data_IF_261395971768
#
_entry.id   IF_261395971768
#
_cell.length_a   1.000
_cell.length_b   1.000
_cell.length_c   1.000
_cell.angle_alpha   90.00
_cell.angle_beta   90.00
_cell.angle_gamma   90.00
#
_symmetry.space_group_name_H-M   'P 1'
#
loop_
_entity.id
_entity.type
_entity.pdbx_description
1 polymer ?
#
# COMPACT_ATOMS: atom_id res chain seq x y z
N UNK A 1 -7.54 -2.08 27.21
CA UNK A 1 -6.78 -1.27 25.97
C UNK A 1 -7.86 -0.79 25.25
N UNK A 2 -7.82 0.71 24.88
CA UNK A 2 -8.78 1.78 24.60
C UNK A 2 -9.06 1.03 23.12
N UNK A 3 -9.67 0.06 22.69
CA UNK A 3 -10.18 -0.58 20.98
C UNK A 3 -11.37 0.32 20.11
N UNK A 4 -11.84 1.17 20.54
CA UNK A 4 -12.76 2.06 19.90
C UNK A 4 -12.23 3.32 20.07
N UNK A 5 -10.98 3.80 20.64
CA UNK A 5 -10.07 4.97 20.32
C UNK A 5 -10.52 5.94 21.37
N UNK A 6 -11.70 5.87 22.11
CA UNK A 6 -12.34 6.96 22.61
C UNK A 6 -11.72 7.68 24.16
N UNK A 7 -10.46 7.13 24.07
CA UNK A 7 -9.55 7.29 25.08
C UNK A 7 -10.03 6.64 26.96
N UNK A 8 -10.72 5.84 26.77
CA UNK A 8 -11.28 4.76 27.94
C UNK A 8 -11.06 3.13 27.77
N UNK A 9 -10.62 2.73 28.60
CA UNK A 9 -10.07 1.14 28.62
C UNK A 9 -11.12 0.12 28.55
N UNK A 10 -11.81 0.07 26.98
CA UNK A 10 -12.99 -0.71 26.84
C UNK A 10 -12.32 -2.13 27.27
N UNK A 11 -14.03 -2.85 27.68
CA UNK A 11 -13.91 -4.00 28.53
C UNK A 11 -14.94 -4.85 27.27
N UNK A 12 -14.22 -5.39 26.30
CA UNK A 12 -15.33 -6.53 24.85
C UNK A 12 -15.84 -5.89 23.74
N UNK A 13 -15.29 -4.09 23.32
CA UNK A 13 -15.45 -4.10 22.21
C UNK A 13 -14.27 -4.58 20.90
N UNK A 14 -14.32 -5.31 20.28
CA UNK A 14 -13.26 -5.92 19.34
C UNK A 14 -13.21 -5.05 18.41
N UNK A 15 -11.70 -4.41 17.89
CA UNK A 15 -11.69 -3.80 16.58
C UNK A 15 -11.88 -4.66 15.37
N UNK A 16 -12.87 -3.99 14.59
CA UNK A 16 -13.32 -4.91 13.53
C UNK A 16 -11.79 -5.49 12.23
N UNK A 17 -11.89 -6.88 12.10
CA UNK A 17 -11.28 -7.14 10.88
C UNK A 17 -10.94 -6.34 10.09
N UNK A 18 -9.59 -5.74 9.94
CA UNK A 18 -9.36 -4.91 9.03
C UNK A 18 -7.66 -5.20 7.85
N UNK A 19 -8.04 -5.36 7.13
CA UNK A 19 -6.67 -5.61 6.45
C UNK A 19 -6.61 -4.43 5.51
N UNK A 20 -4.36 -4.21 5.72
CA UNK A 20 -4.13 -3.01 5.50
C UNK A 20 -3.36 -3.44 4.34
N UNK A 21 -2.81 -3.18 3.64
CA UNK A 21 -2.38 -2.99 2.10
C UNK A 21 -1.26 -1.77 1.69
N UNK A 22 0.07 -2.46 2.19
CA UNK A 22 0.79 -0.49 1.62
C UNK A 22 2.00 -1.24 0.75
N UNK A 23 1.46 -0.26 -0.58
CA UNK A 23 1.90 -0.21 -1.98
C UNK A 23 3.36 1.17 -1.78
N UNK A 24 4.25 0.75 -2.08
CA UNK A 24 6.02 1.44 -1.75
C UNK A 24 6.32 1.70 -3.13
N UNK A 25 6.74 2.64 -3.58
CA UNK A 25 7.81 2.93 -4.28
C UNK A 25 9.04 2.84 -3.99
N UNK A 26 9.49 1.97 -4.32
CA UNK A 26 10.74 1.20 -4.33
C UNK A 26 12.15 2.03 -5.02
N UNK A 27 11.47 3.25 -5.70
CA UNK A 27 12.58 3.61 -6.10
C UNK A 27 13.75 4.08 -5.62
N UNK A 28 15.04 4.27 -6.24
CA UNK A 28 15.81 5.19 -5.49
C UNK A 28 15.94 6.53 -4.95
N UNK A 29 14.99 7.41 -5.36
CA UNK A 29 14.72 8.47 -4.57
C UNK A 29 14.27 8.32 -3.23
N UNK A 30 12.99 7.37 -3.17
CA UNK A 30 12.61 7.13 -1.84
C UNK A 30 13.46 6.51 -0.71
N UNK A 31 14.72 6.22 -0.88
CA UNK A 31 15.74 5.85 0.03
C UNK A 31 15.14 6.24 1.64
N UNK A 32 15.04 7.62 2.04
CA UNK A 32 15.61 8.40 2.88
C UNK A 32 13.78 8.43 3.63
N UNK A 33 13.04 8.12 2.66
CA UNK A 33 11.51 8.27 3.66
C UNK A 33 11.07 6.88 3.51
N UNK A 34 11.64 5.67 2.69
CA UNK A 34 11.42 4.42 2.93
C UNK A 34 12.03 3.98 4.45
N UNK A 35 13.44 4.40 5.18
CA UNK A 35 13.90 4.62 6.16
C UNK A 35 12.74 4.71 7.58
N UNK A 36 12.03 6.26 7.05
CA UNK A 36 11.43 6.90 7.80
C UNK A 36 10.14 6.40 8.22
N UNK A 37 9.39 5.43 7.20
CA UNK A 37 8.38 4.41 7.03
C UNK A 37 9.10 3.37 8.39
N UNK A 38 10.29 2.64 7.97
CA UNK A 38 10.31 1.45 8.53
C UNK A 38 10.46 2.08 10.04
N UNK A 39 11.42 2.83 10.39
CA UNK A 39 11.03 3.52 11.76
C UNK A 39 9.88 3.69 12.44
N UNK A 40 9.30 4.47 11.72
CA UNK A 40 7.36 4.75 11.78
C UNK A 40 6.92 3.30 12.74
N UNK A 41 6.60 2.25 11.68
CA UNK A 41 6.32 1.01 11.66
C UNK A 41 6.81 0.25 12.75
N UNK A 42 8.20 0.33 12.99
CA UNK A 42 9.01 -0.52 14.36
C UNK A 42 7.97 0.39 15.37
N UNK A 43 7.83 1.82 15.80
CA UNK A 43 7.73 1.93 16.88
C UNK A 43 5.65 1.90 16.88
N UNK A 44 5.23 1.83 15.64
CA UNK A 44 4.34 1.28 15.63
C UNK A 44 3.94 -0.48 16.44
N UNK A 45 4.27 -0.90 16.14
CA UNK A 45 4.69 -2.39 16.45
C UNK A 45 4.66 -2.61 17.71
N UNK A 46 5.08 -1.77 18.81
CA UNK A 46 5.14 -1.40 20.13
C UNK A 46 3.67 -1.75 20.67
N UNK A 47 2.78 -0.92 19.65
CA UNK A 47 1.13 -0.45 20.14
C UNK A 47 0.51 -1.75 19.62
N UNK A 48 0.70 -1.92 18.84
CA UNK A 48 -0.44 -2.59 17.59
C UNK A 48 0.07 -4.26 17.07
N UNK A 49 1.52 -4.70 17.69
CA UNK A 49 2.11 -6.50 17.47
C UNK A 49 1.06 -7.53 17.58
N UNK A 50 0.10 -7.03 18.88
CA UNK A 50 -0.96 -8.23 19.00
C UNK A 50 -2.04 -8.17 19.16
N UNK A 51 -2.37 -7.09 17.76
CA UNK A 51 -4.23 -7.03 17.53
C UNK A 51 -4.53 -8.38 15.98
N UNK A 52 -5.00 -9.29 16.41
CA UNK A 52 -4.92 -10.20 16.08
C UNK A 52 -6.34 -9.78 14.61
N UNK A 53 -6.93 -8.54 14.95
CA UNK A 53 -8.26 -8.70 14.01
C UNK A 53 -7.02 -7.49 12.63
N UNK A 54 -5.99 -7.22 12.86
CA UNK A 54 -5.37 -6.17 12.14
C UNK A 54 -4.16 -7.74 11.08
N UNK A 55 -4.32 -7.62 9.44
CA UNK A 55 -3.67 -8.19 8.54
C UNK A 55 -2.68 -6.98 7.79
N UNK A 56 -1.86 -7.61 7.24
CA UNK A 56 -0.57 -6.06 6.81
C UNK A 56 -0.37 -6.91 5.30
N UNK A 57 -0.36 -6.79 4.11
CA UNK A 57 0.57 -6.71 3.45
C UNK A 57 1.36 -5.84 2.74
N UNK A 58 2.40 -6.23 1.46
CA UNK A 58 3.52 -5.57 0.88
C UNK A 58 3.81 -5.53 -0.26
N UNK A 59 3.55 -4.40 -1.55
CA UNK A 59 4.06 -4.91 -2.40
C UNK A 59 4.33 -3.60 -2.92
N UNK A 60 5.78 -3.53 -3.77
CA UNK A 60 6.55 -2.23 -3.99
C UNK A 60 6.75 -2.63 -5.64
N UNK A 61 7.10 -1.38 -6.01
CA UNK A 61 7.40 -1.07 -7.55
C UNK A 61 8.10 0.42 -7.52
N UNK A 62 8.73 0.42 -8.88
CA UNK A 62 9.30 -0.70 -9.25
C UNK A 62 10.63 -1.41 -8.59
N UNK A 63 11.00 -2.44 -9.00
CA UNK A 63 11.92 -3.68 -8.09
C UNK A 63 12.69 -4.37 -9.40
N UNK A 64 13.82 -4.22 -9.17
CA UNK A 64 14.65 -5.43 -10.51
C UNK A 64 15.05 -6.80 -9.49
N UNK A 65 14.40 -7.60 -10.10
CA UNK A 65 15.05 -9.40 -9.31
C UNK A 65 15.58 -9.79 -10.20
N UNK A 66 17.11 -10.17 -10.16
CA UNK A 66 18.29 -10.68 -10.67
C UNK A 66 19.45 -9.57 -11.07
N UNK A 67 19.54 -8.83 -11.00
CA UNK A 67 20.80 -7.79 -10.94
C UNK A 67 20.84 -7.28 -12.08
N UNK A 68 21.60 -6.54 -12.55
CA UNK A 68 21.89 -5.44 -13.51
C UNK A 68 21.44 -5.43 -14.89
N UNK A 69 20.45 -5.13 -15.34
CA UNK A 69 19.64 -6.04 -16.41
C UNK A 69 18.54 -6.55 -16.48
N UNK A 70 17.69 -6.78 -15.27
CA UNK A 70 16.30 -7.24 -14.56
C UNK A 70 15.41 -6.57 -15.08
N UNK A 71 14.24 -6.90 -15.51
CA UNK A 71 13.03 -6.58 -15.70
C UNK A 71 12.59 -5.67 -14.07
N UNK A 72 12.34 -4.59 -14.74
CA UNK A 72 11.58 -4.29 -13.09
C UNK A 72 10.12 -4.48 -13.42
N UNK A 73 10.02 -4.59 -11.94
CA UNK A 73 8.25 -5.03 -11.97
C UNK A 73 7.60 -5.24 -10.47
N UNK A 74 6.50 -5.12 -10.39
CA UNK A 74 5.75 -4.75 -9.66
C UNK A 74 6.12 -6.13 -8.84
N UNK A 75 5.97 -6.07 -7.39
CA UNK A 75 6.36 -7.41 -6.48
C UNK A 75 5.40 -7.37 -5.26
N UNK A 76 4.63 -8.85 -5.06
CA UNK A 76 4.23 -8.98 -3.92
C UNK A 76 5.22 -9.39 -2.89
N UNK A 77 5.54 -8.80 -1.81
CA UNK A 77 6.70 -8.68 -1.27
C UNK A 77 6.16 -9.49 0.04
N UNK A 78 4.97 -9.19 0.24
CA UNK A 78 4.16 -9.93 1.76
C UNK A 78 2.85 -10.28 1.14
N UNK A 79 2.15 -10.83 1.43
CA UNK A 79 0.75 -11.19 1.44
C UNK A 79 0.25 -10.96 2.93
N UNK A 80 -1.22 -10.67 2.25
CA UNK A 80 -2.08 -10.03 3.99
C UNK A 80 -1.67 -11.43 4.88
N UNK A 81 -1.03 -11.26 6.10
CA UNK A 81 -0.44 -11.59 6.90
C UNK A 81 -0.06 -10.86 8.02
N UNK A 82 0.02 -11.50 9.48
CA UNK A 82 0.69 -11.32 10.82
C UNK A 82 1.45 -9.86 10.29
N UNK A 83 1.73 -8.64 11.69
CA UNK A 83 2.29 -7.59 11.44
C UNK A 83 3.59 -8.03 11.46
N UNK A 84 4.25 -9.00 12.27
CA UNK A 84 5.39 -9.63 12.08
C UNK A 84 5.61 -9.82 10.93
N UNK A 85 4.97 -10.87 10.01
CA UNK A 85 5.47 -11.23 8.93
C UNK A 85 5.61 -10.07 8.21
N UNK A 86 5.08 -9.13 7.87
CA UNK A 86 4.98 -8.02 7.07
C UNK A 86 6.08 -6.89 7.43
N UNK A 87 6.55 -6.66 8.97
CA UNK A 87 7.69 -6.34 9.14
C UNK A 87 8.66 -6.99 8.45
N UNK A 88 8.75 -8.13 8.88
CA UNK A 88 10.12 -9.08 8.88
C UNK A 88 10.41 -9.03 7.08
N UNK A 89 9.37 -9.12 6.45
CA UNK A 89 9.33 -9.02 4.98
C UNK A 89 9.66 -7.30 4.27
N UNK A 90 9.38 -6.21 5.06
CA UNK A 90 9.45 -4.78 4.82
C UNK A 90 11.19 -5.01 5.25
N UNK A 91 11.36 -5.22 6.20
CA UNK A 91 12.83 -5.13 6.85
C UNK A 91 13.76 -5.64 6.20
N UNK A 92 13.40 -7.02 5.68
CA UNK A 92 14.47 -7.87 4.16
C UNK A 92 14.63 -7.46 3.07
N UNK A 93 13.98 -6.40 2.80
CA UNK A 93 14.14 -5.70 1.27
C UNK A 93 15.42 -5.21 1.42
N UNK A 94 15.96 -4.02 2.64
CA UNK A 94 17.31 -3.65 2.72
C UNK A 94 17.08 -2.47 1.29
N UNK A 95 18.18 -1.98 1.04
CA UNK A 95 18.82 -1.24 0.04
C UNK A 95 18.67 -1.61 -1.79
N UNK A 96 18.64 -3.02 -1.87
CA UNK A 96 18.84 -4.03 -2.81
C UNK A 96 17.94 -3.93 -3.69
N UNK A 97 17.99 -3.44 -4.96
CA UNK A 97 16.84 -3.74 -5.70
C UNK A 97 15.89 -2.33 -6.16
N UNK A 98 16.63 -1.60 -5.36
CA UNK A 98 16.03 0.08 -6.10
C UNK A 98 16.66 0.23 -6.98
N UNK A 99 15.69 0.79 -7.74
CA UNK A 99 15.50 1.54 -9.09
C UNK A 99 15.03 2.76 -8.90
N UNK A 100 15.71 3.13 -10.52
CA UNK A 100 15.16 4.69 -10.96
C UNK A 100 14.29 4.79 -11.97
N UNK A 101 13.83 3.35 -12.34
CA UNK A 101 12.79 3.14 -13.10
C UNK A 101 11.19 3.64 -13.63
N UNK A 102 10.70 3.01 -14.03
CA UNK A 102 9.09 3.15 -13.88
C UNK A 102 8.16 3.10 -13.02
N UNK A 103 7.81 4.10 -12.45
CA UNK A 103 7.03 4.19 -11.09
C UNK A 103 5.53 3.64 -11.15
N UNK A 104 5.36 2.68 -11.27
CA UNK A 104 4.43 1.79 -11.32
C UNK A 104 3.08 1.64 -10.42
N UNK A 105 3.25 2.54 -9.67
CA UNK A 105 2.18 2.75 -8.35
C UNK A 105 0.60 2.92 -8.60
N UNK A 106 0.48 2.84 -9.82
CA UNK A 106 -0.86 3.54 -9.92
C UNK A 106 -1.33 2.16 -10.14
N UNK A 107 -0.74 1.19 -11.42
CA UNK A 107 -0.83 0.18 -11.96
C UNK A 107 -0.76 -1.02 -10.36
N UNK A 108 -0.16 -0.88 -9.34
CA UNK A 108 -0.07 -1.81 -8.07
C UNK A 108 -1.74 -1.64 -7.50
N UNK A 109 -2.21 -0.11 -7.15
CA UNK A 109 -3.10 0.43 -6.59
C UNK A 109 -4.53 -0.46 -7.43
N UNK A 110 -4.40 -0.58 -9.06
CA UNK A 110 -5.74 -0.78 -9.79
C UNK A 110 -5.26 -2.89 -9.70
N UNK A 111 -4.27 -3.24 -9.83
CA UNK A 111 -4.57 -4.42 -9.46
C UNK A 111 -4.94 -5.02 -7.91
N UNK A 112 -4.42 -4.47 -7.06
CA UNK A 112 -4.90 -4.63 -5.45
C UNK A 112 -6.50 -4.15 -5.81
N UNK A 113 -6.85 -3.12 -6.09
CA UNK A 113 -8.77 -3.07 -6.43
C UNK A 113 -9.17 -4.37 -7.16
N UNK A 114 -8.87 -4.44 -8.24
CA UNK A 114 -9.35 -5.87 -8.97
C UNK A 114 -8.59 -7.28 -8.53
N UNK A 115 -7.92 -7.18 -7.71
CA UNK A 115 -7.92 -8.80 -7.03
C UNK A 115 -9.05 -8.42 -5.44
N UNK A 116 -9.28 -7.32 -4.99
CA UNK A 116 -10.18 -6.98 -3.84
C UNK A 116 -11.47 -7.41 -4.51
N UNK A 117 -12.28 -6.89 -5.88
CA UNK A 117 -13.31 -7.45 -6.33
C UNK A 117 -13.38 -8.16 -6.92
N UNK A 118 -12.77 -8.93 -7.42
CA UNK A 118 -12.49 -10.08 -8.16
C UNK A 118 -12.43 -11.29 -7.15
N UNK A 119 -11.82 -11.21 -5.97
CA UNK A 119 -11.45 -12.09 -4.61
C UNK A 119 -11.00 -13.77 -5.41
N UNK A 120 -10.30 -13.37 -6.27
CA UNK A 120 -9.68 -14.11 -7.38
C UNK A 120 -8.22 -13.35 -7.85
N UNK A 121 -7.30 -14.38 -8.31
CA UNK A 121 -5.68 -14.14 -8.92
C UNK A 121 -5.83 -13.42 -10.25
N UNK A 122 -5.25 -12.14 -10.03
CA UNK A 122 -5.10 -11.63 -11.44
C UNK A 122 -4.30 -11.64 -12.12
N UNK A 123 -4.90 -11.91 -13.43
CA UNK A 123 -3.61 -11.76 -15.08
C UNK A 123 -3.34 -10.65 -14.72
N UNK A 124 -1.96 -10.63 -15.06
CA UNK A 124 -1.33 -9.00 -15.44
C UNK A 124 -1.02 -9.13 -16.64
N UNK A 125 -1.80 -8.03 -17.00
CA UNK A 125 -2.36 -7.30 -18.46
C UNK A 125 -1.00 -7.32 -18.94
N UNK A 126 -0.68 -6.86 -20.06
CA UNK A 126 0.10 -6.47 -20.74
C UNK A 126 0.80 -4.80 -20.03
N UNK A 127 2.25 -5.11 -19.59
CA UNK A 127 2.67 -3.40 -19.17
C UNK A 127 4.35 -3.24 -20.36
N UNK A 128 4.40 -2.49 -20.34
CA UNK A 128 5.72 -1.58 -20.70
C UNK A 128 6.49 -1.25 -18.98
N UNK A 129 6.32 -2.18 -17.89
CA UNK A 129 7.17 -1.66 -17.04
C UNK A 129 8.50 -2.00 -17.28
N UNK A 130 9.08 -2.61 -17.93
CA UNK A 130 10.19 -2.90 -18.47
C UNK A 130 11.04 -1.99 -19.74
N UNK A 131 12.13 -1.21 -19.13
CA UNK A 131 13.14 -1.12 -20.51
C UNK A 131 13.38 -1.34 -22.08
N UNK A 132 13.01 -1.62 -21.89
CA UNK A 132 13.00 -2.04 -24.18
C UNK A 132 14.32 -2.86 -24.13
N UNK A 133 13.87 -3.77 -23.45
CA UNK A 133 15.16 -4.86 -23.36
C UNK A 133 13.62 -6.73 -23.62
N UNK A 134 13.73 -6.99 -24.83
CA UNK A 134 12.94 -8.21 -25.26
C UNK A 134 12.37 -9.39 -24.36
N UNK A 135 11.09 -9.48 -24.45
CA UNK A 135 10.59 -10.76 -23.99
C UNK A 135 10.61 -10.94 -22.70
N UNK A 136 9.41 -10.38 -21.87
CA UNK A 136 9.20 -10.95 -20.46
C UNK A 136 9.11 -12.24 -20.29
N UNK A 137 9.16 -12.96 -19.24
CA UNK A 137 8.88 -14.37 -18.96
C UNK A 137 7.22 -14.13 -18.37
N UNK A 138 6.25 -14.98 -18.68
CA UNK A 138 4.40 -14.87 -18.18
C UNK A 138 4.66 -14.23 -16.68
N UNK A 139 4.29 -13.14 -16.94
CA UNK A 139 4.24 -12.39 -15.13
C UNK A 139 3.26 -13.62 -14.69
N UNK A 140 3.65 -13.57 -13.08
CA UNK A 140 3.08 -13.93 -12.22
C UNK A 140 1.66 -13.16 -12.12
N UNK A 141 0.52 -14.21 -11.50
CA UNK A 141 -0.82 -13.58 -11.04
C UNK A 141 -0.88 -12.75 -10.40
N UNK A 142 -1.08 -11.76 -9.95
CA UNK A 142 -1.65 -10.96 -8.77
C UNK A 142 -2.24 -11.01 -7.96
N UNK A 143 -2.55 -11.92 -6.53
CA UNK A 143 -2.87 -12.26 -5.74
C UNK A 143 -2.47 -11.94 -4.35
N UNK A 144 -3.72 -10.84 -3.57
CA UNK A 144 -3.95 -10.84 -2.11
C UNK A 144 -4.57 -11.62 -1.80
N UNK A 145 -4.43 -12.12 -0.24
CA UNK A 145 -5.01 -13.31 0.79
C UNK A 145 -6.15 -12.60 1.33
N UNK A 146 -7.02 -11.33 0.57
CA UNK A 146 -7.35 -10.60 1.16
C UNK A 146 -9.08 -11.49 2.14
N UNK A 147 -9.41 -11.05 3.41
CA UNK A 147 -9.97 -11.46 5.01
C UNK A 147 -11.93 -11.24 3.75
N UNK A 148 -12.45 -12.23 3.94
CA UNK A 148 -14.00 -12.04 3.53
C UNK A 148 -14.84 -11.02 4.82
N UNK A 149 -15.41 -9.86 4.25
CA UNK A 149 -15.86 -8.95 5.37
C UNK A 149 -14.88 -8.31 6.26
N UNK A 150 -13.48 -8.06 5.99
CA UNK A 150 -12.85 -7.56 6.90
C UNK A 150 -12.74 -6.00 5.74
N UNK A 151 -12.66 -5.03 7.00
CA UNK A 151 -12.12 -3.38 6.26
C UNK A 151 -11.19 -3.32 5.23
N UNK A 152 -11.17 -3.14 4.29
CA UNK A 152 -9.76 -2.50 3.42
C UNK A 152 -8.92 -1.16 3.55
N UNK A 153 -7.63 -1.30 3.51
CA UNK A 153 -7.30 0.09 3.56
C UNK A 153 -5.50 -0.16 2.93
N UNK A 154 -5.67 0.93 1.74
CA UNK A 154 -4.46 1.13 0.99
C UNK A 154 -4.03 2.14 1.45
N UNK A 155 -2.48 1.57 1.83
CA UNK A 155 -1.58 2.98 2.28
C UNK A 155 -0.68 2.89 0.39
N UNK A 156 -0.87 4.11 0.00
CA UNK A 156 0.05 4.15 -0.78
C UNK A 156 1.16 5.19 -0.52
N UNK A 157 2.52 5.33 -1.04
CA UNK A 157 3.73 5.87 -0.79
C UNK A 157 4.60 5.91 -1.66
N UNK A 158 4.59 7.56 -2.74
CA UNK A 158 5.29 7.46 -4.01
C UNK A 158 6.17 9.21 -3.53
N UNK A 159 6.96 9.30 -4.03
CA UNK A 159 7.62 10.78 -4.10
C UNK A 159 7.65 10.83 -6.39
N UNK A 160 6.83 10.36 -6.72
CA UNK A 160 5.98 10.96 -8.18
C UNK A 160 4.97 10.85 -8.17
N UNK A 161 4.40 11.44 -9.39
CA UNK A 161 3.00 11.66 -9.79
C UNK A 161 2.25 10.24 -9.66
N UNK A 162 1.06 9.93 -9.98
CA UNK A 162 0.64 8.44 -10.31
C UNK A 162 0.64 8.08 -12.16
N UNK A 163 1.15 7.09 -12.04
CA UNK A 163 1.83 6.49 -13.46
C UNK A 163 1.22 5.40 -13.78
N UNK A 164 1.04 4.86 -15.18
CA UNK A 164 0.45 3.55 -14.99
C UNK A 164 1.63 3.11 -16.49
N UNK A 165 1.96 1.75 -17.00
CA UNK A 165 2.64 1.50 -17.72
C UNK A 165 2.00 -0.17 -18.25
N UNK A 166 0.36 -0.18 -17.50
CA UNK A 166 0.12 -1.46 -18.57
C UNK A 166 -0.64 -1.37 -19.94
N UNK A 167 -1.06 -2.08 -20.47
CA UNK A 167 -1.55 -2.17 -21.82
C UNK A 167 -2.77 -2.22 -21.80
N UNK A 168 -4.14 -1.64 -21.58
CA UNK A 168 -4.27 -0.32 -22.00
C UNK A 168 -3.67 0.45 -20.57
N UNK A 169 -2.82 1.79 -20.56
CA UNK A 169 -2.36 2.19 -19.22
C UNK A 169 -3.62 3.10 -18.60
N UNK A 170 -3.45 2.39 -17.34
CA UNK A 170 -4.84 3.36 -16.53
C UNK A 170 -4.84 4.37 -16.27
N UNK A 171 -5.99 5.35 -15.88
CA UNK A 171 -6.07 6.09 -15.58
C UNK A 171 -6.73 6.24 -13.78
N UNK A 172 -5.97 7.88 -13.57
CA UNK A 172 -6.66 8.27 -12.11
C UNK A 172 -8.33 8.28 -12.54
N UNK A 173 -9.02 8.33 -12.94
CA UNK A 173 -10.73 8.27 -12.85
C UNK A 173 -10.93 6.85 -12.82
N UNK A 174 -10.04 5.83 -13.60
CA UNK A 174 -10.75 4.27 -13.48
C UNK A 174 -10.20 3.87 -12.34
N UNK A 175 -8.99 4.28 -11.72
CA UNK A 175 -8.74 3.61 -10.46
C UNK A 175 -9.44 4.18 -9.17
N UNK A 176 -10.08 5.50 -9.31
CA UNK A 176 -11.49 6.19 -8.18
C UNK A 176 -12.82 5.39 -8.43
N UNK A 177 -12.82 5.03 -9.76
CA UNK A 177 -13.91 4.45 -10.18
C UNK A 177 -14.28 2.86 -9.48
N UNK A 178 -12.90 2.21 -9.54
CA UNK A 178 -12.93 1.06 -9.19
C UNK A 178 -12.90 0.52 -7.40
N UNK A 179 -12.24 1.29 -7.22
CA UNK A 179 -12.07 2.07 -5.56
C UNK A 179 -13.38 2.40 -5.10
N UNK A 180 -14.76 3.39 -5.52
CA UNK A 180 -15.70 3.35 -5.11
C UNK A 180 -16.81 2.19 -5.04
N UNK A 181 -16.36 1.39 -6.28
CA UNK A 181 -16.99 0.05 -6.23
C UNK A 181 -16.92 -0.87 -5.46
N UNK A 182 -15.66 -0.20 -4.50
CA UNK A 182 -15.10 -1.66 -3.60
C UNK A 182 -15.94 -1.00 -2.21
N UNK A 183 -16.47 -1.88 -1.67
CA UNK A 183 -17.18 -2.31 -0.76
C UNK A 183 -15.76 -1.79 0.67
N UNK A 184 -16.22 -0.94 1.63
CA UNK A 184 -15.29 -0.85 2.95
C UNK A 184 -13.97 -0.64 2.73
N UNK A 185 -13.61 -0.33 1.55
CA UNK A 185 -12.22 0.21 1.37
C UNK A 185 -12.15 1.79 1.49
N UNK A 186 -10.75 2.36 2.22
CA UNK A 186 -10.50 3.26 1.92
C UNK A 186 -9.07 3.24 1.59
N UNK A 187 -8.79 4.04 1.14
CA UNK A 187 -7.34 4.65 0.31
C UNK A 187 -6.91 5.59 0.72
N UNK A 188 -5.75 5.86 1.12
CA UNK A 188 -4.80 6.67 1.87
C UNK A 188 -3.70 6.96 0.78
N UNK A 189 -3.16 7.95 0.53
CA UNK A 189 -1.58 8.20 -0.08
C UNK A 189 -0.67 9.35 0.97
N UNK A 190 0.18 8.99 0.79
CA UNK A 190 1.34 9.72 1.07
C UNK A 190 2.47 10.39 -0.11
N UNK A 191 2.25 11.50 -0.54
CA UNK A 191 3.22 11.73 -1.13
C UNK A 191 3.77 12.92 -1.35
N UNK A 192 5.20 13.35 -1.80
CA UNK A 192 5.86 14.72 -1.52
C UNK A 192 5.24 15.91 -2.49
N UNK A 193 4.37 16.10 -3.28
CA UNK A 193 3.31 17.04 -3.39
C UNK A 193 2.32 16.83 -3.84
N UNK A 194 1.04 17.88 -3.21
CA UNK A 194 -0.05 17.82 -2.99
C UNK A 194 -1.02 17.93 -3.97
N UNK A 195 -0.32 18.66 -5.07
CA UNK A 195 -0.86 19.20 -6.56
C UNK A 195 -1.30 17.52 -7.38
N UNK A 196 -0.49 16.51 -7.17
CA UNK A 196 -0.63 15.32 -7.49
C UNK A 196 -2.13 14.63 -7.15
N UNK A 197 -2.29 13.70 -8.55
CA UNK A 197 -3.84 13.30 -8.69
C UNK A 197 -3.55 12.24 -7.56
N UNK A 198 -2.83 11.88 -6.60
CA UNK A 198 -2.80 11.25 -5.05
C UNK A 198 -3.92 11.68 -3.97
N UNK A 199 -3.93 12.67 -4.04
CA UNK A 199 -4.96 13.23 -3.30
C UNK A 199 -6.29 13.25 -3.76
N UNK A 200 -6.64 13.22 -4.78
CA UNK A 200 -7.72 13.04 -5.15
C UNK A 200 -8.42 11.66 -5.57
N UNK A 201 -7.16 10.75 -5.65
CA UNK A 201 -7.92 9.44 -4.97
C UNK A 201 -8.21 9.03 -3.91
N UNK A 202 -7.37 9.64 -2.38
CA UNK A 202 -7.32 9.31 -1.68
C UNK A 202 -8.88 9.76 -1.43
N UNK A 203 -9.02 10.97 -1.39
CA UNK A 203 -10.47 11.76 -1.35
C UNK A 203 -11.79 11.38 -1.05
N UNK A 204 -11.67 10.80 -3.28
CA UNK A 204 -12.75 10.06 -3.86
C UNK A 204 -13.01 8.68 -3.56
N UNK A 205 -11.69 7.66 -2.66
CA UNK A 205 -12.11 6.54 -2.07
C UNK A 205 -12.02 6.67 -0.72
N UNK A 206 -12.37 7.52 0.11
CA UNK A 206 -13.03 7.99 1.46
C UNK A 206 -11.90 7.62 2.83
N UNK A 207 -10.49 7.77 2.20
CA UNK A 207 -9.35 8.28 2.99
C UNK A 207 -8.98 9.30 3.03
N UNK A 208 -7.46 10.01 3.25
CA UNK A 208 -6.92 11.19 2.67
C UNK A 208 -5.75 10.87 2.51
N UNK A 209 -5.17 12.00 2.03
CA UNK A 209 -3.66 12.37 1.79
C UNK A 209 -3.03 13.12 2.91
N UNK A 210 -1.79 12.51 2.98
CA UNK A 210 -0.79 12.94 3.95
C UNK A 210 0.67 13.02 3.07
N UNK A 211 1.43 14.25 3.51
CA UNK A 211 2.84 14.78 2.80
C UNK A 211 3.53 13.70 3.39
N UNK A 212 4.84 13.26 2.18
CA UNK A 212 5.52 11.85 2.03
C UNK A 212 6.38 13.18 3.04
N UNK A 213 6.94 11.85 4.72
CA UNK A 213 8.57 13.03 5.25
C UNK A 213 9.29 11.78 4.99
N UNK A 214 10.42 11.92 5.42
CA UNK A 214 12.14 11.49 6.13
C UNK A 214 12.22 11.85 7.11
N UNK A 215 11.07 12.26 7.88
CA UNK A 215 11.26 12.34 9.67
C UNK A 215 10.08 11.51 10.43
N UNK A 216 10.59 10.28 11.27
CA UNK A 216 9.66 8.90 11.43
C UNK A 216 8.92 9.33 11.97
N UNK A 217 8.90 10.44 13.29
CA UNK A 217 7.56 10.62 13.95
C UNK A 217 6.65 11.58 13.00
N UNK A 218 6.91 12.00 12.28
CA UNK A 218 5.97 13.03 11.26
C UNK A 218 5.42 11.81 10.54
N UNK A 219 5.75 10.92 10.09
CA UNK A 219 5.36 9.34 9.34
C UNK A 219 4.15 8.37 10.60
N UNK A 220 5.13 8.26 11.57
CA UNK A 220 4.32 7.60 12.83
C UNK A 220 2.92 8.53 13.21
N UNK A 221 2.92 9.70 13.45
CA UNK A 221 1.74 10.65 13.77
C UNK A 221 0.60 10.41 12.73
N UNK A 222 1.21 10.38 11.49
CA UNK A 222 0.25 10.24 10.07
C UNK A 222 -0.23 9.42 9.97
N UNK A 223 0.72 7.80 10.46
CA UNK A 223 0.08 6.59 10.41
C UNK A 223 -0.74 6.20 11.40
N UNK A 224 -0.98 6.62 12.64
CA UNK A 224 -1.93 6.69 13.78
C UNK A 224 -2.89 7.38 13.54
N UNK A 225 -2.94 8.33 12.75
CA UNK A 225 -4.46 9.25 12.14
C UNK A 225 -4.96 8.31 11.29
N UNK A 226 -4.34 7.37 10.88
CA UNK A 226 -5.14 6.49 9.98
C UNK A 226 -5.65 5.41 10.53
N UNK A 227 -5.21 4.82 11.73
CA UNK A 227 -5.82 3.79 12.30
C UNK A 227 -6.57 4.45 13.35
N UNK A 228 -6.18 5.78 14.20
CA UNK A 228 -7.59 6.33 14.81
C UNK A 228 -8.88 6.20 13.61
N UNK A 229 -8.62 6.47 12.75
CA UNK A 229 -9.79 6.46 11.64
C UNK A 229 -10.86 5.27 11.34
N UNK A 230 -9.66 4.20 12.10
CA UNK A 230 -10.31 3.03 11.82
C UNK A 230 -11.16 2.35 13.22
N UNK A 231 -10.27 3.39 13.80
CA UNK A 231 -11.18 2.35 15.18
C UNK A 231 -12.40 3.86 15.76
N UNK A 232 -12.91 4.25 14.66
CA UNK A 232 -14.34 5.39 14.90
C UNK A 232 -15.44 4.99 14.66
N UNK A 233 -16.53 4.65 14.81
CA UNK A 233 -17.40 4.59 14.22
C UNK A 233 -18.06 5.35 13.31
N UNK A 234 -19.02 5.13 12.25
CA UNK A 234 -19.13 6.10 11.12
C UNK A 234 -19.78 6.92 12.09
N UNK A 235 -19.75 8.14 11.54
CA UNK A 235 -20.66 9.62 12.13
C UNK A 235 -22.11 8.91 11.71
N UNK A 236 -23.20 8.88 12.60
CA UNK A 236 -24.67 8.80 11.98
C UNK A 236 -25.50 9.93 11.47
#
# INVERSE_FOLDING_TARGET
VDNDCDGEIDWGEEIPDTDILFIVDWSGSMSDEIDAVLVALNQFAANYSDQDALRWGLVVGPRQIGGWNADEELNIISDISTFEDFLAAFAALGDDGMDTGNEMLLDGLYLALQNISGNAPIDIPSSNWEDDIGSSPPKEQFNLSWRPGAQRIVIVFSDEMPQSYLEPNITVPQVIATGQATPELKIYTFSSNEDWEWDEIADQCGGAYFPLSNDALEMYNSLMQILDGICMPPEE
#
